data_IF_041744478450
#
_entry.id   IF_041744478450
#
_cell.length_a   1.000
_cell.length_b   1.000
_cell.length_c   1.000
_cell.angle_alpha   90.00
_cell.angle_beta   90.00
_cell.angle_gamma   90.00
#
_symmetry.space_group_name_H-M   'P 1'
#
loop_
_entity.id
_entity.type
_entity.pdbx_description
1 polymer ?
#
# COMPACT_ATOMS: atom_id res chain seq x y z
N UNK A 1 13.67 -7.57 -4.17
CA UNK A 1 13.04 -6.58 -4.27
C UNK A 1 13.49 -5.43 -4.00
N UNK A 2 13.19 -4.40 -5.12
CA UNK A 2 13.60 -2.88 -4.73
C UNK A 2 12.82 -2.03 -3.76
N UNK A 3 13.61 -1.06 -2.85
CA UNK A 3 12.83 -0.36 -1.72
C UNK A 3 11.03 -0.01 -2.35
N UNK A 4 10.19 0.45 -1.82
CA UNK A 4 8.59 0.15 -2.19
C UNK A 4 8.90 1.90 -2.57
N UNK A 5 8.20 2.31 -3.64
CA UNK A 5 8.19 3.81 -4.40
C UNK A 5 6.86 4.01 -4.31
N UNK A 6 6.63 5.68 -3.15
CA UNK A 6 5.27 6.43 -3.61
C UNK A 6 4.90 6.80 -4.58
N UNK A 7 3.56 6.52 -5.13
CA UNK A 7 3.05 6.63 -6.20
C UNK A 7 1.92 7.63 -6.12
N UNK A 8 2.24 9.31 -6.62
CA UNK A 8 1.21 10.14 -6.54
C UNK A 8 0.17 9.85 -7.00
N UNK A 9 -0.88 10.56 -6.82
CA UNK A 9 -2.52 10.12 -7.33
C UNK A 9 -2.51 10.93 -8.63
N UNK A 10 -2.77 10.80 -9.55
CA UNK A 10 -4.36 9.79 -9.53
C UNK A 10 -3.52 8.25 -9.90
N UNK A 11 -2.21 7.97 -10.00
CA UNK A 11 -1.22 7.19 -10.30
C UNK A 11 -1.90 6.82 -12.01
N UNK A 12 -0.94 5.48 -11.84
CA UNK A 12 -0.44 4.91 -13.47
C UNK A 12 -1.01 3.16 -13.54
N UNK A 13 -1.32 2.96 -14.80
CA UNK A 13 -1.53 1.71 -15.02
C UNK A 13 0.20 1.38 -15.41
N UNK A 14 1.07 1.46 -14.22
CA UNK A 14 2.74 0.67 -14.73
C UNK A 14 2.72 -0.71 -14.02
N UNK A 15 3.58 -1.28 -14.86
CA UNK A 15 3.79 -2.92 -13.69
C UNK A 15 4.03 -2.91 -12.51
N UNK A 16 3.58 -3.60 -11.84
CA UNK A 16 4.68 -3.80 -10.86
C UNK A 16 3.41 -3.71 -9.27
N UNK A 17 3.47 -4.83 -8.77
CA UNK A 17 2.53 -5.18 -7.36
C UNK A 17 2.30 -3.67 -7.00
N UNK A 18 1.23 -3.32 -6.68
CA UNK A 18 1.03 -2.23 -5.57
C UNK A 18 0.27 -2.91 -3.98
N UNK A 19 0.91 -2.08 -3.10
CA UNK A 19 0.61 -1.77 -1.93
C UNK A 19 -0.41 -0.59 -1.42
N UNK A 20 -0.94 -0.90 -0.41
CA UNK A 20 -1.13 0.55 0.60
C UNK A 20 -0.19 -0.08 1.88
N UNK A 21 0.65 1.32 2.20
CA UNK A 21 1.55 1.73 3.30
C UNK A 21 0.50 2.42 4.76
N UNK A 22 0.23 1.59 5.56
CA UNK A 22 -0.79 2.21 7.09
C UNK A 22 0.55 2.28 7.88
N UNK A 23 0.93 4.24 8.15
CA UNK A 23 1.66 3.86 9.14
C UNK A 23 1.03 3.97 10.99
N UNK A 24 1.57 3.27 11.52
CA UNK A 24 0.39 2.15 12.74
C UNK A 24 0.24 3.56 13.31
N UNK A 25 1.25 4.56 13.54
CA UNK A 25 1.24 5.39 14.91
C UNK A 25 0.15 6.31 14.37
N UNK A 26 0.02 6.78 13.07
CA UNK A 26 -1.05 7.94 12.64
C UNK A 26 -2.42 7.21 12.49
N UNK A 27 -2.54 5.95 12.29
CA UNK A 27 -3.33 5.40 12.11
C UNK A 27 -4.19 5.28 13.38
N UNK A 28 -3.32 5.62 14.39
CA UNK A 28 -3.55 4.94 15.90
C UNK A 28 -5.21 4.87 16.45
N UNK A 29 -6.04 3.95 16.05
CA UNK A 29 -7.38 4.24 17.18
C UNK A 29 -8.21 3.47 15.92
N UNK A 30 -8.22 3.98 14.53
CA UNK A 30 -8.48 3.86 13.62
C UNK A 30 -8.11 2.20 12.43
N UNK A 31 -6.69 2.43 12.70
CA UNK A 31 -6.20 0.80 12.56
C UNK A 31 -6.50 -0.71 13.64
N UNK A 32 -6.77 -2.19 13.16
CA UNK A 32 -7.06 -2.20 11.64
C UNK A 32 -8.38 -1.87 11.25
N UNK A 33 -8.62 -2.14 10.38
CA UNK A 33 -10.33 -1.54 9.43
C UNK A 33 -10.29 -3.42 8.79
N UNK A 34 -11.75 -3.42 8.66
CA UNK A 34 -12.37 -4.95 8.09
C UNK A 34 -12.72 -4.17 6.63
N UNK A 35 -12.00 -5.77 5.95
CA UNK A 35 -12.19 -5.57 4.59
C UNK A 35 -10.33 -5.06 4.23
N UNK A 36 -9.90 -5.14 4.92
CA UNK A 36 -8.26 -4.56 4.78
C UNK A 36 -7.58 -5.26 5.39
N UNK A 37 -7.60 -6.38 4.51
CA UNK A 37 -6.60 -7.59 5.13
C UNK A 37 -4.59 -7.05 5.06
N UNK A 38 -3.75 -7.14 6.45
CA UNK A 38 -2.74 -6.87 5.90
C UNK A 38 -1.68 -8.14 5.57
N UNK A 39 -1.29 -7.99 4.77
CA UNK A 39 0.04 -8.50 4.14
C UNK A 39 1.08 -8.60 5.21
N UNK A 40 1.66 -10.14 5.26
CA UNK A 40 2.89 -10.63 6.19
C UNK A 40 3.78 -11.34 5.51
N UNK A 41 3.20 -12.08 4.24
CA UNK A 41 4.26 -13.05 3.64
C UNK A 41 5.46 -12.47 3.14
N UNK A 42 5.80 -11.40 3.29
CA UNK A 42 7.05 -10.44 2.23
C UNK A 42 7.82 -10.04 3.30
N UNK A 43 9.60 -10.40 3.40
CA UNK A 43 10.41 -10.15 3.99
C UNK A 43 10.94 -8.70 3.90
N UNK A 44 10.55 -7.75 2.72
CA UNK A 44 10.53 -6.53 2.77
C UNK A 44 9.94 -6.00 3.27
N UNK A 45 8.60 -6.26 3.57
CA UNK A 45 7.33 -5.67 4.56
C UNK A 45 7.84 -5.89 6.05
N UNK A 46 8.37 -7.13 6.34
CA UNK A 46 8.61 -7.11 7.81
C UNK A 46 9.92 -6.59 8.22
N UNK A 47 10.95 -6.12 6.93
CA UNK A 47 11.42 -5.33 7.68
C UNK A 47 11.06 -3.46 8.33
N UNK A 48 9.53 -3.67 7.93
CA UNK A 48 9.35 -2.47 8.22
C UNK A 48 8.05 -2.05 9.10
N UNK A 49 8.45 -2.15 10.56
CA UNK A 49 7.58 -2.66 11.75
C UNK A 49 6.95 -1.56 12.01
N UNK A 50 6.86 -0.14 11.45
CA UNK A 50 6.09 0.96 11.63
C UNK A 50 4.95 0.75 10.72
N UNK A 51 5.08 -0.20 10.15
CA UNK A 51 4.03 -0.05 9.16
C UNK A 51 3.17 -1.38 8.29
N UNK A 52 1.61 -1.07 8.52
CA UNK A 52 0.91 -2.21 7.79
C UNK A 52 0.91 -2.13 6.25
N UNK A 53 0.87 -3.42 5.92
CA UNK A 53 1.07 -3.35 4.54
C UNK A 53 -0.31 -4.08 3.76
N UNK A 54 -0.87 -3.72 2.96
CA UNK A 54 -2.37 -4.31 2.30
C UNK A 54 -1.99 -4.59 0.99
N UNK A 55 -2.36 -5.50 0.27
CA UNK A 55 -1.48 -6.32 -0.98
C UNK A 55 -3.14 -4.89 -2.00
N UNK A 56 -3.04 -4.52 -2.83
CA UNK A 56 -4.33 -4.48 -3.70
C UNK A 56 -4.33 -5.17 -4.76
N UNK A 57 -5.65 -6.08 -4.50
CA UNK A 57 -5.60 -7.41 -5.51
C UNK A 57 -5.76 -6.73 -7.10
N UNK A 58 -5.69 -5.64 -7.70
CA UNK A 58 -6.18 -5.81 -8.91
C UNK A 58 -4.08 -5.11 -9.40
N UNK A 59 -3.40 -5.36 -8.77
CA UNK A 59 -1.94 -4.69 -8.52
C UNK A 59 -1.48 -3.58 -9.23
N UNK A 60 -2.68 -2.31 -10.01
CA UNK A 60 -2.59 -1.26 -10.29
C UNK A 60 -2.84 0.53 -9.19
N UNK A 61 -1.83 0.82 -9.43
CA UNK A 61 -2.03 2.20 -8.82
C UNK A 61 -3.19 3.20 -8.31
N UNK A 62 -4.02 3.45 -9.70
CA UNK A 62 -5.44 3.44 -9.26
C UNK A 62 -6.50 3.26 -8.47
N UNK A 63 -6.48 1.98 -8.60
CA UNK A 63 -6.98 1.20 -7.33
C UNK A 63 -6.47 0.94 -5.88
N UNK A 64 -5.40 1.40 -5.76
CA UNK A 64 -4.57 1.42 -4.69
C UNK A 64 -5.06 3.15 -4.11
N UNK A 65 -5.32 4.36 -5.33
CA UNK A 65 -5.80 4.86 -4.48
C UNK A 65 -6.58 5.27 -4.49
N UNK A 66 -8.18 4.62 -5.09
CA UNK A 66 -9.35 4.30 -4.91
C UNK A 66 -9.53 3.35 -3.11
N UNK A 67 -9.15 2.50 -3.14
CA UNK A 67 -8.95 1.79 -1.94
C UNK A 67 -8.28 2.64 -0.88
N UNK A 68 -6.98 3.70 -0.92
CA UNK A 68 -6.73 4.94 0.09
C UNK A 68 -7.62 5.52 0.57
N UNK A 69 -8.30 6.25 -0.54
CA UNK A 69 -9.66 7.01 -0.65
C UNK A 69 -10.87 6.32 0.55
N UNK A 70 -11.33 5.31 0.34
CA UNK A 70 -11.95 4.68 0.77
C UNK A 70 -11.62 4.28 2.41
N UNK A 71 -10.41 4.04 2.52
CA UNK A 71 -9.91 3.80 3.69
C UNK A 71 -9.80 5.50 4.55
N UNK A 72 -9.46 6.75 3.99
CA UNK A 72 -9.84 7.76 4.28
C UNK A 72 -11.10 8.49 4.86
N UNK A 73 -12.18 8.04 3.43
CA UNK A 73 -13.47 8.52 4.21
C UNK A 73 -14.21 7.50 4.40
N UNK A 74 -13.92 6.52 4.45
CA UNK A 74 -15.24 5.44 5.04
C UNK A 74 -14.79 5.25 6.49
N UNK A 75 -13.67 5.31 6.53
CA UNK A 75 -12.86 4.90 7.38
C UNK A 75 -12.14 5.56 8.96
N UNK A 76 -12.01 7.02 8.34
CA UNK A 76 -11.79 8.18 8.96
C UNK A 76 -10.19 8.48 9.33
N UNK A 77 -9.10 7.00 8.19
CA UNK A 77 -8.06 7.07 8.74
C UNK A 77 -7.64 8.85 8.75
N UNK A 78 -6.41 9.11 9.11
CA UNK A 78 -6.06 10.08 8.75
C UNK A 78 -5.27 10.16 7.01
N UNK A 79 -5.63 11.41 5.84
CA UNK A 79 -5.17 11.16 4.93
C UNK A 79 -3.72 11.03 4.65
N UNK A 80 -2.93 11.54 5.44
CA UNK A 80 -1.45 11.20 6.00
C UNK A 80 -0.50 10.24 6.28
N UNK A 81 -1.76 9.05 6.75
CA UNK A 81 -1.56 7.66 7.31
C UNK A 81 -1.32 6.56 6.58
N UNK A 82 -1.59 6.82 5.37
CA UNK A 82 -2.04 6.17 4.24
C UNK A 82 -0.96 6.33 3.02
N UNK A 83 0.14 5.65 2.07
CA UNK A 83 0.70 5.78 1.19
C UNK A 83 0.39 4.92 0.22
N UNK A 84 -0.12 5.00 -1.14
CA UNK A 84 -0.09 4.20 -2.26
C UNK A 84 1.33 4.47 -2.62
N UNK A 85 2.22 2.57 -2.75
CA UNK A 85 3.57 2.26 -2.82
C UNK A 85 3.68 1.51 -4.15
N UNK A 86 4.43 1.28 -4.75
CA UNK A 86 4.95 0.55 -5.91
C UNK A 86 5.98 -0.58 -5.49
N UNK A 87 6.31 -1.86 -5.74
CA UNK A 87 7.42 -2.29 -5.45
C UNK A 87 8.22 -2.65 -7.06
N UNK A 88 8.88 -1.79 -7.51
CA UNK A 88 9.72 -2.28 -9.05
C UNK A 88 9.24 -4.05 -8.69
N UNK A 89 9.74 -4.18 -9.73
CA UNK A 89 9.90 -5.85 -10.44
C UNK A 89 10.86 -6.05 -10.32
N UNK A 90 11.82 -6.98 -9.27
CA UNK A 90 13.31 -7.71 -9.99
C UNK A 90 13.35 -6.98 -11.02
N UNK A 91 14.31 -6.11 -11.66
CA UNK A 91 14.98 -6.03 -12.89
C UNK A 91 15.67 -7.13 -13.26
N UNK A 92 15.16 -8.40 -13.64
CA UNK A 92 15.50 -9.66 -14.18
C UNK A 92 14.25 -10.86 -14.93
N UNK A 93 13.08 -10.18 -15.42
CA UNK A 93 12.24 -10.81 -16.47
C UNK A 93 12.54 -10.39 -17.70
N UNK A 94 13.20 -9.86 -18.37
CA UNK A 94 13.15 -9.83 -19.85
C UNK A 94 12.42 -11.16 -19.85
N UNK A 95 11.62 -11.56 -20.65
CA UNK A 95 11.03 -12.50 -21.45
C UNK A 95 12.29 -12.33 -23.08
#
# INVERSE_FOLDING_TARGET
>A
MTAPESVPPPGDYGDGPVFLRVHRARAAGHWPVPGFDREVNDRALAADPDHDWIRVPQGNSRCGHADRDRLVADHALPGDAVEVVRFRPPSGRRR
#
